data_IF_622788338100
#
_entry.id   IF_622788338100
#
_cell.length_a   1.000
_cell.length_b   1.000
_cell.length_c   1.000
_cell.angle_alpha   90.00
_cell.angle_beta   90.00
_cell.angle_gamma   90.00
#
_symmetry.space_group_name_H-M   'P 1'
#
loop_
_entity.id
_entity.type
_entity.pdbx_description
1 polymer ?
#
# COMPACT_ATOMS: atom_id res chain seq x y z
N UNK A 1 -59.57 -24.19 25.76
CA UNK A 1 -59.19 -23.89 27.03
C UNK A 1 -57.60 -25.36 26.86
N UNK A 2 -57.02 -25.42 27.29
CA UNK A 2 -56.32 -24.72 28.28
C UNK A 2 -54.57 -23.91 27.97
N UNK A 3 -54.14 -23.18 29.14
CA UNK A 3 -53.07 -21.98 28.66
C UNK A 3 -52.05 -22.44 29.07
N UNK A 4 -50.99 -22.20 28.57
CA UNK A 4 -49.79 -22.55 29.09
C UNK A 4 -48.54 -21.59 28.27
N UNK A 5 -48.16 -20.33 28.95
CA UNK A 5 -47.73 -19.61 29.90
C UNK A 5 -46.46 -20.20 29.00
N UNK A 6 -45.39 -19.67 28.27
CA UNK A 6 -44.12 -18.60 28.77
C UNK A 6 -42.83 -19.75 29.05
N UNK A 7 -41.94 -20.34 27.77
CA UNK A 7 -40.31 -20.33 27.98
C UNK A 7 -39.83 -19.82 27.08
N UNK A 8 -39.51 -18.46 27.72
CA UNK A 8 -38.23 -18.06 27.03
C UNK A 8 -36.92 -18.62 26.79
N UNK A 9 -36.51 -19.02 25.39
CA UNK A 9 -35.27 -19.88 25.44
C UNK A 9 -34.62 -18.77 24.66
N UNK A 10 -33.90 -18.13 24.99
CA UNK A 10 -32.63 -17.15 24.58
C UNK A 10 -31.73 -17.95 24.20
N UNK A 11 -31.15 -18.52 23.28
CA UNK A 11 -29.85 -19.37 22.68
C UNK A 11 -29.10 -18.62 21.45
N UNK A 12 -28.72 -17.83 21.51
CA UNK A 12 -27.46 -16.71 21.18
C UNK A 12 -26.77 -17.47 19.71
N UNK A 13 -27.23 -16.65 19.05
CA UNK A 13 -26.37 -16.51 17.28
C UNK A 13 -24.79 -16.50 17.66
N UNK A 14 -24.01 -17.03 17.55
CA UNK A 14 -22.72 -17.27 17.61
C UNK A 14 -21.70 -16.95 16.36
N UNK A 15 -22.11 -15.72 16.10
CA UNK A 15 -21.73 -14.72 14.99
C UNK A 15 -20.05 -14.60 15.04
N UNK A 16 -19.52 -15.91 14.01
CA UNK A 16 -17.95 -16.06 14.19
C UNK A 16 -17.42 -14.70 13.36
N UNK A 17 -17.53 -13.60 14.29
CA UNK A 17 -16.56 -12.66 13.47
C UNK A 17 -14.99 -12.70 13.17
N UNK A 18 -14.84 -13.13 11.94
CA UNK A 18 -13.43 -13.71 11.79
C UNK A 18 -12.86 -12.34 12.14
N UNK A 19 -11.75 -11.95 12.42
CA UNK A 19 -10.55 -11.32 12.63
C UNK A 19 -10.19 -10.85 10.85
N UNK A 20 -10.99 -9.94 10.43
CA UNK A 20 -10.99 -9.19 9.34
C UNK A 20 -9.30 -8.59 9.89
N UNK A 21 -8.58 -9.16 9.22
CA UNK A 21 -6.86 -8.60 8.81
C UNK A 21 -6.82 -7.36 8.52
N UNK A 22 -6.99 -6.38 9.57
CA UNK A 22 -7.09 -4.90 8.50
C UNK A 22 -5.32 -4.93 7.85
N UNK A 23 -5.20 -5.32 6.79
CA UNK A 23 -3.93 -4.87 5.93
C UNK A 23 -3.73 -3.55 5.83
N UNK A 24 -2.69 -2.88 7.41
CA UNK A 24 -2.32 -1.32 7.43
C UNK A 24 -1.76 -1.43 6.47
N UNK A 25 -2.17 0.04 5.83
CA UNK A 25 -1.51 0.32 4.65
C UNK A 25 -0.11 0.44 4.61
N UNK A 26 0.58 0.14 3.68
CA UNK A 26 2.02 -0.04 3.74
C UNK A 26 2.48 1.13 3.69
N UNK A 27 2.57 1.96 4.46
CA UNK A 27 3.76 3.46 4.36
C UNK A 27 2.98 3.99 3.38
N UNK A 28 3.46 5.50 3.52
CA UNK A 28 3.06 6.51 2.26
C UNK A 28 3.91 6.76 1.21
N UNK A 29 3.48 6.59 -0.01
CA UNK A 29 4.34 6.26 -1.39
C UNK A 29 5.62 6.92 -1.37
N UNK A 30 6.24 6.53 -1.96
CA UNK A 30 7.72 7.40 -1.58
C UNK A 30 7.71 9.03 -3.33
N UNK A 31 7.50 10.05 -2.51
CA UNK A 31 6.88 10.96 -3.82
C UNK A 31 8.34 10.65 -5.03
N UNK A 32 9.16 10.46 -4.70
CA UNK A 32 10.34 10.20 -5.65
C UNK A 32 9.89 9.19 -7.15
N UNK A 33 9.73 8.05 -6.14
CA UNK A 33 8.65 6.83 -7.00
C UNK A 33 7.81 7.25 -8.08
N UNK A 34 6.80 7.80 -7.39
CA UNK A 34 5.37 8.41 -8.27
C UNK A 34 5.99 8.89 -9.39
N UNK A 35 7.63 10.01 -9.12
CA UNK A 35 7.76 11.20 -10.14
C UNK A 35 8.15 10.50 -10.99
N UNK A 36 8.81 9.36 -10.83
CA UNK A 36 9.72 8.41 -11.76
C UNK A 36 8.39 7.75 -12.43
N UNK A 37 7.52 7.14 -12.32
CA UNK A 37 5.94 6.65 -12.69
C UNK A 37 5.45 8.21 -13.73
N UNK A 38 5.31 9.09 -12.88
CA UNK A 38 4.42 9.60 -13.51
C UNK A 38 5.29 10.56 -15.25
N UNK A 39 6.87 10.70 -14.93
CA UNK A 39 7.34 10.62 -16.17
C UNK A 39 7.55 9.43 -17.27
N UNK A 40 6.43 8.65 -17.19
CA UNK A 40 6.57 7.37 -18.04
C UNK A 40 7.94 6.41 -17.70
N UNK A 41 8.63 6.61 -16.50
CA UNK A 41 9.63 5.78 -16.30
C UNK A 41 9.27 4.38 -15.95
N UNK A 42 10.51 3.71 -15.65
CA UNK A 42 10.25 2.36 -14.52
C UNK A 42 11.31 2.51 -13.70
N UNK A 43 10.82 2.16 -12.74
CA UNK A 43 10.90 2.24 -11.24
C UNK A 43 11.45 0.74 -10.61
N UNK A 44 12.93 0.72 -10.63
CA UNK A 44 13.64 -0.58 -10.26
C UNK A 44 14.48 -0.30 -9.20
N UNK A 45 13.91 -1.32 -7.91
CA UNK A 45 14.68 -0.75 -6.48
C UNK A 45 16.00 -2.15 -6.50
N UNK A 46 17.65 -1.05 -5.90
CA UNK A 46 18.58 -1.68 -6.23
C UNK A 46 18.89 -2.27 -4.73
N UNK A 47 19.95 -3.11 -4.14
CA UNK A 47 20.58 -3.40 -2.81
C UNK A 47 21.74 -3.16 -3.21
N UNK A 48 22.53 -2.41 -2.45
CA UNK A 48 23.71 -1.88 -3.03
C UNK A 48 24.15 -1.94 -1.53
N UNK A 49 25.24 -2.15 -0.77
CA UNK A 49 26.15 -1.86 0.25
C UNK A 49 25.80 -0.96 1.06
N UNK A 50 24.74 -0.04 0.71
CA UNK A 50 24.39 1.30 1.47
C UNK A 50 22.79 0.68 1.91
N UNK A 51 22.24 0.40 1.32
CA UNK A 51 21.00 0.17 1.31
C UNK A 51 20.54 -0.16 0.22
N UNK A 52 19.08 0.17 -0.08
CA UNK A 52 17.90 0.10 -1.19
C UNK A 52 18.20 1.45 -1.64
N UNK A 53 18.65 1.51 -3.10
CA UNK A 53 18.60 2.77 -4.18
C UNK A 53 17.53 2.44 -5.18
N UNK A 54 16.71 3.57 -5.61
CA UNK A 54 15.66 3.42 -6.56
C UNK A 54 16.01 3.90 -7.95
N UNK A 55 15.90 3.04 -8.40
CA UNK A 55 16.72 3.40 -10.16
C UNK A 55 15.24 3.96 -10.93
N UNK A 56 15.36 5.02 -11.92
CA UNK A 56 14.29 5.86 -12.53
C UNK A 56 14.58 4.95 -14.16
N UNK A 57 14.07 4.51 -15.10
CA UNK A 57 14.71 4.26 -16.33
C UNK A 57 13.73 5.25 -17.06
N UNK A 58 13.89 6.27 -17.81
CA UNK A 58 12.89 6.84 -19.03
C UNK A 58 12.85 6.46 -20.06
N UNK A 59 11.53 6.95 -20.76
CA UNK A 59 11.09 6.36 -22.13
C UNK A 59 12.56 6.82 -23.53
N UNK A 60 13.45 8.05 -22.71
CA UNK A 60 14.59 8.20 -23.52
C UNK A 60 15.31 7.43 -23.39
N UNK A 61 15.21 6.30 -22.18
CA UNK A 61 16.60 5.25 -21.90
C UNK A 61 17.39 5.77 -21.33
N UNK A 62 17.71 6.84 -20.76
CA UNK A 62 17.97 7.65 -19.63
C UNK A 62 17.96 7.01 -18.08
N UNK A 63 19.04 6.18 -17.40
CA UNK A 63 18.96 5.72 -15.88
C UNK A 63 18.99 6.53 -15.06
N UNK A 64 18.29 7.33 -14.25
CA UNK A 64 19.16 8.26 -13.20
C UNK A 64 18.52 7.47 -11.54
N UNK A 65 19.09 8.16 -10.79
CA UNK A 65 18.67 7.85 -9.58
C UNK A 65 17.80 8.39 -8.77
N UNK A 66 16.20 7.85 -8.37
CA UNK A 66 14.80 8.38 -8.27
C UNK A 66 14.95 9.65 -7.57
N UNK A 67 15.54 10.23 -6.76
CA UNK A 67 15.43 11.47 -6.19
C UNK A 67 16.29 12.76 -6.52
N UNK A 68 17.48 11.99 -7.43
CA UNK A 68 17.89 13.05 -8.34
C UNK A 68 16.84 12.84 -9.74
N UNK A 69 16.40 12.60 -10.07
CA UNK A 69 15.28 13.03 -10.87
C UNK A 69 14.55 13.69 -10.47
N UNK A 70 13.83 13.94 -8.98
CA UNK A 70 12.82 14.26 -8.58
C UNK A 70 13.47 15.66 -8.29
N UNK A 71 14.61 16.30 -7.73
CA UNK A 71 15.42 17.39 -7.40
C UNK A 71 15.54 18.02 -9.07
N UNK A 72 15.73 17.33 -9.78
CA UNK A 72 16.06 18.10 -11.19
C UNK A 72 14.89 18.83 -11.82
N UNK A 73 13.32 17.95 -11.90
CA UNK A 73 12.79 18.45 -12.41
C UNK A 73 11.97 19.45 -11.15
N UNK A 74 12.16 19.28 -9.98
CA UNK A 74 11.71 20.00 -8.86
C UNK A 74 12.16 21.49 -8.72
N UNK A 75 12.96 21.82 -9.41
CA UNK A 75 14.23 23.53 -9.46
C UNK A 75 13.44 23.97 -10.31
N UNK A 76 12.73 23.88 -10.71
CA UNK A 76 12.05 25.23 -11.64
C UNK A 76 11.31 26.19 -11.05
#
# INVERSE_FOLDING_TARGET
>A
MKKAMIAASILLAAGCTSPQKQEQPIGMANPASIHCIKQGGKLDIVKESGGEVGYCTLPSGERIEEWSLFRRDGSK
#
